data_IF_396030003646
#
_entry.id   IF_396030003646
#
_cell.length_a   1.000
_cell.length_b   1.000
_cell.length_c   1.000
_cell.angle_alpha   90.00
_cell.angle_beta   90.00
_cell.angle_gamma   90.00
#
_symmetry.space_group_name_H-M   'P 1'
#
loop_
_entity.id
_entity.type
_entity.pdbx_description
1 polymer ?
#
# COMPACT_ATOMS: atom_id res chain seq x y z
N UNK A 1 16.04 18.13 2.84
CA UNK A 1 15.52 17.54 3.83
C UNK A 1 16.38 16.01 4.72
N UNK A 2 16.32 15.77 5.53
CA UNK A 2 16.63 14.25 6.17
C UNK A 2 15.89 13.55 5.58
N UNK A 3 16.47 12.36 5.37
CA UNK A 3 15.69 10.89 5.22
C UNK A 3 15.03 10.58 6.88
N UNK A 4 14.05 9.98 6.79
CA UNK A 4 13.29 9.63 8.48
C UNK A 4 12.39 7.99 8.11
N UNK A 5 12.94 7.42 8.51
CA UNK A 5 11.87 6.51 8.87
C UNK A 5 10.83 5.94 10.54
N UNK A 6 9.92 6.64 10.26
CA UNK A 6 8.94 6.36 11.35
C UNK A 6 8.45 4.84 11.37
N UNK A 7 8.59 4.80 13.22
CA UNK A 7 7.89 2.79 13.10
C UNK A 7 6.97 3.57 14.12
N UNK A 8 5.80 3.51 14.00
CA UNK A 8 4.35 3.55 14.58
C UNK A 8 4.01 2.66 15.84
N UNK A 9 3.32 2.73 16.96
CA UNK A 9 3.42 1.84 17.96
C UNK A 9 1.46 1.00 17.94
N UNK A 10 1.29 0.34 17.14
CA UNK A 10 0.21 -0.23 17.01
C UNK A 10 0.40 -1.78 17.33
N UNK A 11 0.91 -2.01 18.66
CA UNK A 11 0.55 -3.07 19.22
C UNK A 11 1.76 -4.44 18.29
N UNK A 12 0.36 -5.56 17.44
CA UNK A 12 0.99 -6.22 16.98
C UNK A 12 0.70 -5.88 15.35
N UNK A 13 1.95 -6.61 15.00
CA UNK A 13 1.82 -6.31 13.14
C UNK A 13 2.79 -4.83 13.08
N UNK A 14 2.55 -4.37 11.84
CA UNK A 14 3.54 -3.04 11.14
C UNK A 14 2.70 -2.01 10.88
N UNK A 15 3.28 -0.73 11.30
CA UNK A 15 2.82 0.67 10.23
C UNK A 15 4.23 1.34 10.16
N UNK A 16 4.85 1.70 8.92
CA UNK A 16 6.03 2.18 8.78
C UNK A 16 5.51 3.07 7.79
N UNK A 17 6.22 4.47 7.92
CA UNK A 17 6.55 5.49 7.23
C UNK A 17 7.91 6.16 6.87
N UNK A 18 8.30 5.77 5.76
CA UNK A 18 9.73 6.35 5.34
C UNK A 18 9.06 7.98 4.45
N UNK A 19 10.16 8.76 4.58
CA UNK A 19 10.16 10.18 4.01
C UNK A 19 11.35 10.10 3.59
N UNK A 20 11.60 10.51 2.16
CA UNK A 20 12.73 10.55 1.31
C UNK A 20 13.75 12.01 1.57
N UNK A 21 14.44 12.09 1.26
CA UNK A 21 15.18 13.40 1.44
C UNK A 21 15.03 14.71 0.54
N UNK A 22 14.10 14.08 -0.04
CA UNK A 22 13.55 15.42 -1.30
C UNK A 22 13.10 16.61 -1.28
N UNK A 23 12.83 17.53 -1.75
CA UNK A 23 12.06 18.69 -1.25
C UNK A 23 10.68 18.63 -1.21
N UNK A 24 10.15 17.70 -1.86
CA UNK A 24 8.73 17.17 -1.68
C UNK A 24 8.51 16.39 -0.26
N UNK A 25 9.36 16.09 -0.07
CA UNK A 25 9.14 14.71 1.15
C UNK A 25 8.68 13.74 1.07
N UNK A 26 8.58 12.86 0.10
CA UNK A 26 7.96 12.20 -0.73
C UNK A 26 7.91 11.32 0.69
N UNK A 27 6.79 10.82 0.79
CA UNK A 27 6.44 9.51 1.75
C UNK A 27 5.65 8.42 1.35
N UNK A 28 6.61 7.07 1.68
CA UNK A 28 5.95 5.64 1.54
C UNK A 28 5.41 5.22 2.94
N UNK A 29 4.68 4.55 2.81
CA UNK A 29 3.57 3.85 3.73
C UNK A 29 3.41 2.46 3.86
N UNK A 30 4.42 1.62 4.75
CA UNK A 30 3.98 0.35 4.28
C UNK A 30 3.11 -0.32 5.83
N UNK A 31 2.18 -0.66 5.03
CA UNK A 31 1.14 -1.54 6.16
C UNK A 31 0.90 -0.20 7.20
N UNK A 32 -0.20 -1.10 7.64
CA UNK A 32 -1.68 -0.06 8.85
C UNK A 32 -2.01 -0.94 9.69
N UNK A 33 -2.18 -1.00 10.88
CA UNK A 33 -2.69 -1.33 11.98
C UNK A 33 -2.89 -0.69 12.72
N UNK A 34 -4.47 0.60 12.68
CA UNK A 34 -5.15 2.00 13.55
C UNK A 34 -5.90 0.92 13.92
N UNK A 35 -6.07 0.25 15.27
CA UNK A 35 -6.58 -0.11 16.44
C UNK A 35 -7.70 1.03 16.63
N UNK A 36 -8.70 0.46 16.65
CA UNK A 36 -10.41 0.70 16.89
C UNK A 36 -10.52 1.59 18.55
N UNK A 37 -9.47 0.98 19.05
CA UNK A 37 -9.09 1.71 20.55
C UNK A 37 -9.02 2.88 20.41
N UNK A 38 -8.08 3.18 19.30
CA UNK A 38 -7.15 4.51 19.41
C UNK A 38 -8.35 5.90 19.09
N UNK A 39 -9.24 5.36 18.22
CA UNK A 39 -10.23 6.36 18.31
C UNK A 39 -11.05 6.87 19.72
N UNK A 40 -11.42 6.14 20.65
CA UNK A 40 -11.56 6.45 21.93
C UNK A 40 -10.34 7.36 22.65
N UNK A 41 -10.76 8.85 23.36
CA UNK A 41 -9.78 9.65 23.53
C UNK A 41 -9.45 8.98 25.46
N UNK A 42 -9.89 8.60 25.71
CA UNK A 42 -10.24 7.77 27.08
C UNK A 42 -9.48 6.40 26.95
N UNK A 43 -8.79 6.17 26.11
CA UNK A 43 -8.42 4.72 25.80
C UNK A 43 -6.94 4.91 26.01
N UNK A 44 -6.12 4.04 26.62
CA UNK A 44 -4.47 4.49 26.71
C UNK A 44 -3.70 3.93 25.11
N UNK A 45 -4.74 3.47 24.54
CA UNK A 45 -4.13 3.31 23.08
C UNK A 45 -3.79 4.33 22.45
N UNK A 46 -2.40 4.24 21.70
CA UNK A 46 -1.36 5.23 21.18
C UNK A 46 -2.91 5.70 19.56
N UNK A 47 -2.81 6.83 19.19
CA UNK A 47 -3.62 7.64 18.98
C UNK A 47 -2.72 7.68 17.34
N UNK A 48 -2.13 6.49 17.07
CA UNK A 48 -1.75 6.70 15.90
C UNK A 48 -2.49 7.22 14.49
N UNK A 49 -3.73 7.12 14.75
CA UNK A 49 -4.18 7.80 12.95
C UNK A 49 -3.33 9.15 13.10
N UNK A 50 -3.74 10.47 14.39
CA UNK A 50 -3.01 12.18 14.37
C UNK A 50 -2.09 11.77 14.45
N UNK A 51 -1.27 10.85 14.94
CA UNK A 51 0.13 10.57 14.12
C UNK A 51 0.87 10.34 13.39
N UNK A 52 0.09 9.68 12.44
CA UNK A 52 0.52 9.66 10.86
C UNK A 52 -0.40 10.85 10.37
N UNK A 53 -1.16 11.54 10.49
CA UNK A 53 -1.64 13.07 9.46
C UNK A 53 -1.02 13.90 10.27
N UNK A 54 -0.04 14.35 11.23
CA UNK A 54 0.30 15.32 11.43
C UNK A 54 1.97 15.29 10.75
N UNK A 55 2.53 13.69 9.98
CA UNK A 55 3.32 14.24 8.82
C UNK A 55 3.17 14.17 7.85
N UNK A 56 1.93 14.07 7.64
CA UNK A 56 1.25 13.81 5.95
C UNK A 56 1.49 15.52 5.38
N UNK A 57 1.35 15.52 3.90
CA UNK A 57 1.16 16.40 3.27
C UNK A 57 -0.46 16.83 2.69
N UNK A 58 -0.30 17.58 2.15
CA UNK A 58 -2.03 17.85 1.59
C UNK A 58 -1.85 18.57 0.05
N UNK A 59 -2.90 17.74 -0.57
CA UNK A 59 -3.10 18.59 -2.30
C UNK A 59 -3.56 19.30 -2.22
N UNK A 60 -4.12 19.70 -3.86
CA UNK A 60 -4.80 21.05 -3.84
C UNK A 60 -6.21 21.63 -3.15
N UNK A 61 -6.87 20.00 -2.95
CA UNK A 61 -7.98 20.34 -2.71
C UNK A 61 -8.12 19.75 -1.09
N UNK A 62 -7.01 20.38 -0.50
CA UNK A 62 -6.72 20.06 1.27
C UNK A 62 -7.24 18.30 1.90
N UNK A 63 -6.59 17.47 0.87
CA UNK A 63 -6.73 16.26 1.49
C UNK A 63 -5.54 15.51 1.77
N UNK A 64 -5.39 15.11 3.35
CA UNK A 64 -3.73 14.64 3.35
C UNK A 64 -3.81 13.00 2.44
N UNK A 65 -2.54 13.09 1.77
CA UNK A 65 -2.09 12.29 1.42
C UNK A 65 -0.70 11.43 1.68
N UNK A 66 -0.69 10.23 1.65
CA UNK A 66 0.63 9.51 1.19
C UNK A 66 0.93 8.94 -0.10
N UNK A 67 2.56 9.27 -0.68
CA UNK A 67 2.46 8.91 -1.98
C UNK A 67 2.60 7.92 -2.54
N UNK A 68 3.29 7.19 -1.55
CA UNK A 68 3.09 5.40 -2.20
C UNK A 68 2.13 5.07 -0.74
N UNK A 69 1.47 3.65 -1.15
CA UNK A 69 1.05 2.80 -0.06
C UNK A 69 1.22 1.16 -0.26
N UNK A 70 1.69 0.73 0.48
CA UNK A 70 1.92 -0.61 0.35
C UNK A 70 0.95 -1.47 1.65
N UNK A 71 0.88 -3.20 1.20
CA UNK A 71 0.97 -4.34 2.38
C UNK A 71 2.07 -5.19 2.01
N UNK A 72 2.48 -5.41 3.02
CA UNK A 72 3.68 -6.67 3.16
C UNK A 72 3.34 -7.69 2.75
N UNK A 73 1.42 -7.90 3.43
CA UNK A 73 0.59 -8.69 3.14
C UNK A 73 -0.76 -8.33 4.08
N UNK A 74 -1.50 -9.32 3.72
CA UNK A 74 -3.17 -8.99 4.23
C UNK A 74 -3.54 -9.51 5.52
N UNK A 75 -2.78 -9.51 6.37
CA UNK A 75 -3.45 -10.30 8.12
C UNK A 75 -3.68 -9.37 8.58
N UNK A 76 -4.94 -9.26 9.36
CA UNK A 76 -5.16 -8.17 9.64
C UNK A 76 -4.59 -6.97 10.36
N UNK A 77 -3.35 -7.68 11.31
CA UNK A 77 -2.34 -6.47 11.95
C UNK A 77 -1.24 -5.90 11.25
N UNK A 78 -1.63 -5.87 9.70
CA UNK A 78 -0.96 -4.97 8.88
C UNK A 78 -1.68 -4.60 7.89
N UNK A 79 -2.79 -4.84 7.86
CA UNK A 79 -4.00 -3.94 7.42
C UNK A 79 -5.17 -3.41 7.76
N UNK A 80 -4.94 -3.37 9.54
CA UNK A 80 -6.65 -2.85 10.28
C UNK A 80 -6.61 -1.07 10.04
N UNK A 81 -7.64 -1.18 9.91
CA UNK A 81 -8.09 0.29 9.95
C UNK A 81 -8.13 1.07 8.81
N UNK A 82 -7.76 -0.05 8.02
CA UNK A 82 -7.25 1.10 6.15
C UNK A 82 -8.99 1.89 5.73
N UNK A 83 -9.83 1.12 5.90
CA UNK A 83 -11.30 1.30 5.58
C UNK A 83 -11.65 3.03 5.91
N UNK A 84 -11.26 2.70 7.65
CA UNK A 84 -11.45 3.97 8.52
C UNK A 84 -10.72 5.26 7.68
N UNK A 85 -9.47 4.93 7.77
CA UNK A 85 -8.38 5.87 7.50
C UNK A 85 -8.34 6.90 6.14
N UNK A 86 -8.43 5.86 5.16
CA UNK A 86 -7.90 5.83 3.81
C UNK A 86 -9.39 5.85 2.88
N UNK A 87 -9.08 6.65 1.49
CA UNK A 87 -9.57 6.65 0.67
C UNK A 87 -9.66 5.69 -0.38
N UNK A 88 -10.58 4.94 -0.33
CA UNK A 88 -9.97 3.44 -1.35
C UNK A 88 -10.89 3.46 -2.98
N UNK A 89 -11.10 4.69 -3.64
CA UNK A 89 -11.42 5.16 -4.77
C UNK A 89 -10.94 6.02 -5.84
N UNK A 90 -12.20 6.41 -6.11
CA UNK A 90 -11.56 7.35 -7.29
C UNK A 90 -11.34 8.57 -6.88
N UNK A 91 -10.61 9.35 -7.20
CA UNK A 91 -9.79 10.78 -6.36
C UNK A 91 -11.08 12.08 -6.33
N UNK A 92 -11.85 12.00 -7.73
CA UNK A 92 -12.41 12.06 -8.08
C UNK A 92 -14.43 12.29 -7.49
N UNK A 93 -14.42 10.77 -6.74
CA UNK A 93 -15.50 10.60 -6.19
C UNK A 93 -15.09 10.44 -4.35
N UNK A 94 -14.28 11.32 -4.39
CA UNK A 94 -13.93 11.23 -2.65
C UNK A 94 -14.59 12.47 -2.27
N UNK A 95 -15.11 11.86 -1.08
CA UNK A 95 -16.66 12.65 -0.64
C UNK A 95 -16.43 13.42 0.69
N UNK A 96 -14.89 13.43 1.39
CA UNK A 96 -14.38 14.00 2.26
C UNK A 96 -14.32 15.14 2.17
N UNK A 97 -14.12 16.25 1.20
CA UNK A 97 -13.85 17.25 0.95
C UNK A 97 -14.67 18.49 1.75
N UNK A 98 -15.43 17.72 2.09
CA UNK A 98 -16.47 19.20 3.03
C UNK A 98 -16.19 19.62 4.39
N UNK A 99 -15.49 18.03 4.91
CA UNK A 99 -15.00 17.82 6.16
C UNK A 99 -13.79 18.82 6.73
N UNK A 100 -12.86 18.32 7.86
CA UNK A 100 -12.02 19.08 8.42
C UNK A 100 -11.28 18.02 7.93
N UNK A 101 -9.89 19.32 7.54
CA UNK A 101 -8.43 18.13 7.44
C UNK A 101 -8.29 16.76 8.77
N UNK A 102 -8.96 16.96 9.50
CA UNK A 102 -8.60 16.09 10.71
C UNK A 102 -9.31 14.72 10.33
N UNK A 103 -10.63 14.78 9.96
CA UNK A 103 -11.72 14.05 9.64
C UNK A 103 -11.30 13.80 8.33
N UNK A 104 -10.74 14.07 7.33
CA UNK A 104 -11.09 13.74 6.00
C UNK A 104 -9.98 12.23 5.61
N UNK A 105 -10.58 11.17 4.97
CA UNK A 105 -9.31 9.83 4.68
C UNK A 105 -8.01 10.56 3.95
N UNK A 106 -7.05 9.37 3.74
CA UNK A 106 -6.10 9.69 3.36
C UNK A 106 -6.48 9.42 1.80
N UNK A 107 -5.31 10.35 0.93
CA UNK A 107 -5.74 9.97 -0.21
C UNK A 107 -4.36 8.88 -0.37
N UNK A 108 -4.20 8.02 -1.38
CA UNK A 108 -3.54 7.05 -1.58
C UNK A 108 -2.85 7.42 -3.08
N UNK A 109 -2.02 8.06 -3.37
CA UNK A 109 -1.08 8.27 -4.77
C UNK A 109 -1.14 7.10 -5.70
N UNK A 110 -0.08 6.45 -5.27
CA UNK A 110 0.27 5.45 -5.95
C UNK A 110 0.25 4.16 -4.97
N UNK A 111 0.04 2.96 -5.29
CA UNK A 111 -0.58 1.92 -4.84
C UNK A 111 0.81 1.26 -5.69
N UNK A 112 1.45 0.51 -4.22
CA UNK A 112 2.01 -1.38 -4.63
C UNK A 112 1.50 -2.58 -4.31
N UNK A 113 1.10 -2.93 -4.67
CA UNK A 113 0.44 -4.29 -4.46
C UNK A 113 1.08 -5.06 -5.50
N UNK A 114 1.32 -7.06 -5.01
CA UNK A 114 0.98 -8.14 -5.44
C UNK A 114 0.13 -9.14 -5.66
N UNK A 115 0.15 -9.10 -6.73
CA UNK A 115 -1.46 -10.54 -6.65
C UNK A 115 -1.18 -11.31 -6.07
N UNK A 116 0.09 -11.72 -5.52
CA UNK A 116 0.60 -12.85 -4.50
C UNK A 116 0.21 -12.97 -3.18
N UNK A 117 0.32 -11.83 -2.72
CA UNK A 117 -0.09 -11.74 -1.25
C UNK A 117 -2.21 -12.28 -0.87
N UNK A 118 -2.14 -12.39 -1.68
CA UNK A 118 -3.97 -12.31 -1.92
C UNK A 118 -4.17 -14.40 -2.42
N UNK A 119 -3.38 -14.69 -2.47
CA UNK A 119 -3.21 -16.30 -2.71
C UNK A 119 -3.64 -17.18 -1.81
N UNK A 120 -2.62 -16.51 -0.90
CA UNK A 120 -3.57 -16.75 0.70
C UNK A 120 -4.75 -16.98 1.38
N UNK A 121 -5.45 -16.61 0.79
CA UNK A 121 -6.97 -16.92 0.40
C UNK A 121 -7.22 -18.21 0.25
N UNK A 122 -6.97 -19.62 1.43
CA UNK A 122 -7.59 -20.66 1.53
C UNK A 122 -8.86 -20.63 1.69
N UNK A 123 -9.37 -21.95 1.61
CA UNK A 123 -10.53 -22.29 2.55
C UNK A 123 -10.75 -21.89 4.47
N UNK A 124 -9.59 -21.61 4.63
CA UNK A 124 -9.06 -22.12 6.08
C UNK A 124 -8.74 -20.40 6.62
N UNK A 125 -8.43 -19.92 5.97
CA UNK A 125 -8.00 -17.96 6.41
C UNK A 125 -8.12 -17.29 5.03
N UNK A 126 -9.99 -16.79 5.98
CA UNK A 126 -10.24 -15.49 5.08
C UNK A 126 -9.82 -14.08 5.48
N UNK A 127 -10.21 -13.36 4.62
CA UNK A 127 -9.26 -12.24 4.51
C UNK A 127 -10.39 -11.32 4.97
N UNK A 128 -9.34 -10.38 6.22
CA UNK A 128 -10.46 -9.10 6.51
C UNK A 128 -11.46 -8.48 6.28
N UNK A 129 -11.88 -7.37 6.23
CA UNK A 129 -12.90 -6.92 5.43
C UNK A 129 -11.61 -5.57 4.67
N UNK A 130 -10.95 -5.19 5.83
CA UNK A 130 -9.68 -4.59 5.46
C UNK A 130 -8.91 -4.89 4.27
N UNK A 131 -8.39 -6.01 4.26
CA UNK A 131 -7.37 -6.76 3.43
C UNK A 131 -8.46 -6.86 2.19
N UNK A 132 -10.28 -7.21 1.87
CA UNK A 132 -10.96 -7.50 0.95
C UNK A 132 -11.00 -6.03 0.19
N UNK A 133 -11.15 -4.72 1.44
CA UNK A 133 -11.17 -3.63 0.48
C UNK A 133 -9.82 -3.06 -0.25
N UNK A 134 -9.05 -3.22 -0.02
CA UNK A 134 -7.08 -3.36 -0.28
C UNK A 134 -7.12 -3.98 -1.74
N UNK A 135 -7.74 -5.48 -1.86
CA UNK A 135 -7.89 -6.06 -2.93
C UNK A 135 -8.46 -5.24 -3.93
N UNK A 136 -9.81 -4.71 -3.69
CA UNK A 136 -10.78 -4.56 -3.98
C UNK A 136 -10.20 -2.82 -5.12
N UNK A 137 -9.39 -1.98 -4.40
CA UNK A 137 -8.80 -0.83 -4.61
C UNK A 137 -7.62 -1.09 -5.73
N UNK A 138 -7.01 -2.14 -5.66
CA UNK A 138 -6.10 -2.37 -6.19
C UNK A 138 -6.08 -3.12 -7.38
N UNK A 139 -7.70 -3.61 -7.58
CA UNK A 139 -8.11 -4.38 -9.00
C UNK A 139 -9.06 -3.26 -9.95
N UNK A 140 -9.34 -2.36 -9.26
CA UNK A 140 -9.87 -1.36 -9.63
C UNK A 140 -8.95 -0.35 -10.23
N UNK A 141 -7.50 -0.03 -9.66
CA UNK A 141 -6.76 0.84 -10.03
C UNK A 141 -5.98 -0.41 -11.64
N UNK A 142 -5.95 -1.69 -11.18
CA UNK A 142 -5.38 -2.47 -12.69
C UNK A 142 -6.84 -2.65 -13.72
N UNK A 143 -7.67 -2.09 -13.37
CA UNK A 143 -8.59 -2.06 -14.47
C UNK A 143 -8.66 -0.77 -14.81
N UNK A 144 -8.47 0.09 -14.07
CA UNK A 144 -8.19 1.43 -14.83
C UNK A 144 -7.18 2.05 -15.69
N UNK A 145 -5.99 1.00 -15.27
CA UNK A 145 -4.99 1.22 -16.27
C UNK A 145 -5.35 0.19 -17.52
N UNK A 146 -5.56 -0.77 -17.83
CA UNK A 146 -5.83 -1.63 -18.75
C UNK A 146 -7.30 -0.64 -19.90
N UNK A 147 -8.19 0.03 -19.12
CA UNK A 147 -8.70 0.81 -20.05
C UNK A 147 -8.43 1.65 -20.26
N UNK A 148 -7.56 2.49 -19.58
CA UNK A 148 -6.70 3.88 -20.71
C UNK A 148 -5.45 3.72 -21.03
N UNK A 149 -4.49 3.16 -20.51
CA UNK A 149 -3.16 3.14 -21.12
C UNK A 149 -2.53 4.00 -19.97
N UNK A 150 -2.85 4.42 -19.39
CA UNK A 150 -2.48 5.83 -18.54
C UNK A 150 -2.92 5.98 -16.85
N UNK A 151 -2.73 6.80 -16.10
CA UNK A 151 -3.37 6.80 -14.85
C UNK A 151 -2.30 8.26 -14.27
N UNK A 152 -3.21 8.77 -13.61
CA UNK A 152 -3.23 9.75 -12.98
C UNK A 152 -3.01 9.80 -11.27
N UNK A 153 -1.99 10.47 -10.86
CA UNK A 153 -2.33 10.12 -8.99
C UNK A 153 -3.62 9.81 -8.17
N UNK A 154 -3.82 8.73 -7.18
CA UNK A 154 -4.86 8.60 -6.70
C UNK A 154 -5.29 7.08 -7.38
N UNK A 155 -5.11 6.92 -8.64
CA UNK A 155 -5.18 6.44 -9.83
C UNK A 155 -4.00 5.16 -10.40
N UNK A 156 -2.82 5.35 -10.03
CA UNK A 156 -2.01 4.58 -10.21
C UNK A 156 -1.38 3.70 -9.52
N UNK A 157 -0.92 2.30 -9.92
CA UNK A 157 -0.39 1.22 -9.19
C UNK A 157 0.79 0.56 -10.08
N UNK A 158 1.46 -0.09 -8.81
CA UNK A 158 2.92 -0.85 -9.49
C UNK A 158 1.93 -2.14 -9.02
N UNK A 159 2.17 -3.27 -9.70
CA UNK A 159 2.15 -4.74 -9.77
C UNK A 159 3.71 -5.05 -8.98
N UNK A 160 3.79 -5.65 -7.79
CA UNK A 160 5.07 -6.33 -7.52
C UNK A 160 5.02 -7.45 -7.76
N UNK A 161 5.90 -8.23 -8.48
CA UNK A 161 6.11 -9.66 -8.98
C UNK A 161 5.07 -10.00 -9.76
N UNK A 162 5.33 -11.12 -10.67
CA UNK A 162 4.43 -11.85 -11.71
C UNK A 162 3.86 -12.63 -11.31
N UNK A 163 2.29 -12.78 -11.84
CA UNK A 163 1.50 -14.08 -11.75
C UNK A 163 1.23 -15.28 -12.56
N UNK A 164 1.16 -16.24 -12.04
CA UNK A 164 1.37 -17.35 -13.14
C UNK A 164 0.54 -16.94 -14.18
N UNK A 165 0.36 -18.33 -15.31
CA UNK A 165 -0.03 -18.02 -16.37
C UNK A 165 -0.61 -16.58 -17.27
N UNK A 166 0.42 -15.91 -17.51
CA UNK A 166 0.24 -14.72 -17.98
C UNK A 166 -0.53 -13.52 -17.70
N UNK A 167 -0.92 -13.44 -16.24
CA UNK A 167 -2.34 -12.68 -15.94
C UNK A 167 -1.90 -11.27 -15.67
N UNK A 168 -0.19 -11.23 -15.53
CA UNK A 168 0.41 -9.76 -15.55
C UNK A 168 1.23 -9.30 -17.33
N UNK A 169 1.15 -10.26 -18.62
CA UNK A 169 1.52 -9.73 -19.23
C UNK A 169 1.33 -8.62 -20.08
N UNK A 170 -0.08 -8.52 -19.83
CA UNK A 170 -0.98 -6.79 -20.36
C UNK A 170 0.05 -6.01 -19.10
N UNK A 171 0.25 -5.97 -18.57
CA UNK A 171 0.87 -5.18 -17.45
C UNK A 171 2.09 -4.73 -17.48
N UNK A 172 2.83 -5.26 -18.32
CA UNK A 172 4.21 -4.70 -18.33
C UNK A 172 5.16 -3.47 -18.44
N UNK A 173 4.14 -2.31 -18.39
CA UNK A 173 4.60 -0.95 -18.25
C UNK A 173 4.44 -0.84 -16.57
N UNK A 174 4.03 -1.52 -15.68
CA UNK A 174 3.21 -1.03 -14.41
C UNK A 174 3.81 -2.17 -13.20
N UNK A 175 4.41 -3.86 -14.35
CA UNK A 175 5.14 -4.43 -13.56
C UNK A 175 6.54 -4.63 -13.18
N UNK A 176 6.74 -4.46 -11.94
CA UNK A 176 8.40 -4.86 -11.42
C UNK A 176 8.64 -6.22 -10.81
N UNK A 177 9.43 -6.81 -11.58
CA UNK A 177 9.44 -8.16 -11.51
C UNK A 177 10.41 -8.44 -10.33
N UNK A 178 10.70 -9.86 -9.24
CA UNK A 178 11.65 -9.98 -8.47
C UNK A 178 12.82 -9.83 -9.20
N UNK A 179 13.84 -9.28 -8.73
CA UNK A 179 15.20 -8.86 -8.89
C UNK A 179 15.00 -7.61 -9.60
N UNK A 180 14.06 -7.02 -10.39
CA UNK A 180 13.94 -5.62 -10.86
C UNK A 180 14.23 -4.33 -9.50
N UNK A 181 15.33 -3.38 -10.41
CA UNK A 181 15.01 -1.93 -10.09
C UNK A 181 14.24 -1.06 -10.45
N UNK A 182 13.66 -0.43 -9.78
CA UNK A 182 12.92 0.92 -9.73
C UNK A 182 12.98 2.20 -9.07
N UNK A 183 13.09 3.34 -9.51
CA UNK A 183 13.00 4.68 -9.51
C UNK A 183 12.00 5.34 -9.43
N UNK A 184 10.76 5.00 -9.52
CA UNK A 184 9.78 5.71 -9.70
C UNK A 184 8.75 5.77 -8.90
N UNK A 185 8.18 7.15 -8.44
CA UNK A 185 7.50 7.32 -7.78
C UNK A 185 6.17 8.00 -8.32
N UNK A 186 4.89 7.86 -8.00
CA UNK A 186 3.76 8.17 -8.66
C UNK A 186 3.98 8.84 -9.80
N UNK A 187 4.52 8.09 -10.75
CA UNK A 187 4.89 8.39 -12.26
C UNK A 187 6.33 9.14 -12.23
N UNK A 188 6.56 9.67 -11.36
CA UNK A 188 7.82 10.85 -11.21
C UNK A 188 9.41 9.76 -11.41
N UNK A 189 10.37 10.15 -11.91
CA UNK A 189 12.20 9.62 -11.28
C UNK A 189 12.25 9.99 -10.14
N UNK A 190 12.80 9.24 -9.20
CA UNK A 190 13.10 10.29 -7.82
C UNK A 190 14.85 10.13 -7.99
N UNK A 191 15.46 11.29 -7.53
CA UNK A 191 16.66 11.01 -7.62
C UNK A 191 17.63 10.29 -6.62
N UNK A 192 16.58 10.76 -5.02
CA UNK A 192 16.59 9.90 -3.63
C UNK A 192 16.02 8.55 -3.68
N UNK A 193 15.59 8.01 -4.77
CA UNK A 193 14.85 6.72 -3.96
C UNK A 193 15.07 6.12 -5.46
N UNK A 194 15.87 4.54 -4.52
CA UNK A 194 16.27 3.39 -5.51
C UNK A 194 15.17 2.19 -4.55
N UNK A 195 14.67 1.66 -5.55
CA UNK A 195 14.26 0.31 -4.95
C UNK A 195 14.55 -1.28 -5.98
N UNK A 196 15.00 -2.31 -5.30
CA UNK A 196 15.09 -3.75 -5.77
C UNK A 196 14.30 -4.40 -5.02
N UNK A 197 12.87 -5.29 -6.09
CA UNK A 197 12.00 -5.93 -5.46
C UNK A 197 13.06 -7.32 -5.36
N UNK A 198 12.74 -8.01 -4.33
CA UNK A 198 13.22 -9.14 -4.29
C UNK A 198 12.25 -10.39 -3.62
N UNK A 199 11.16 -9.78 -3.31
CA UNK A 199 10.10 -10.85 -3.32
C UNK A 199 8.31 -10.14 -3.49
N UNK A 200 7.35 -10.97 -3.93
CA UNK A 200 7.28 -12.29 -4.19
C UNK A 200 8.00 -12.74 -5.28
N UNK A 201 8.75 -14.15 -5.38
CA UNK A 201 9.03 -14.41 -6.83
C UNK A 201 8.22 -15.53 -7.08
N UNK A 202 8.14 -15.84 -8.69
CA UNK A 202 6.58 -17.01 -8.94
C UNK A 202 7.95 -18.58 -8.40
N UNK A 203 7.17 -19.47 -7.82
CA UNK A 203 7.41 -20.55 -7.91
C UNK A 203 7.06 -21.65 -8.29
N UNK A 204 7.84 -22.68 -9.27
CA UNK A 204 6.91 -24.00 -9.81
C UNK A 204 5.84 -24.67 -9.08
N UNK A 205 4.71 -24.77 -10.01
CA UNK A 205 3.38 -24.77 -9.77
C UNK A 205 3.41 -26.28 -8.80
N UNK A 206 3.42 -26.24 -7.76
CA UNK A 206 3.52 -27.26 -6.73
C UNK A 206 2.35 -26.65 -6.22
N UNK A 207 1.35 -27.69 -6.15
CA UNK A 207 -0.11 -27.22 -5.10
C UNK A 207 0.38 -27.33 -3.57
N UNK A 208 1.11 -28.61 -3.58
CA UNK A 208 1.28 -29.05 -2.11
C UNK A 208 2.09 -28.24 -1.61
N UNK A 209 3.17 -27.36 -2.60
CA UNK A 209 4.37 -25.97 -2.27
C UNK A 209 3.24 -24.67 -1.99
N UNK A 210 2.56 -24.38 -2.67
CA UNK A 210 1.43 -23.61 -2.69
C UNK A 210 0.98 -23.30 -0.84
N UNK A 211 0.11 -24.69 -0.38
CA UNK A 211 -0.52 -25.18 0.53
C UNK A 211 0.80 -24.94 2.14
N UNK A 212 1.97 -25.65 1.96
CA UNK A 212 3.39 -25.74 2.41
C UNK A 212 4.24 -24.27 2.59
N UNK A 213 3.91 -22.90 1.66
CA UNK A 213 4.54 -21.81 1.80
C UNK A 213 4.20 -21.40 2.97
N UNK A 214 5.31 -20.98 4.08
CA UNK A 214 4.79 -20.43 5.13
C UNK A 214 4.12 -19.16 4.79
N UNK A 215 3.39 -18.81 5.84
CA UNK A 215 2.74 -17.55 5.92
C UNK A 215 3.96 -16.30 5.00
N UNK A 216 4.94 -16.11 5.45
CA UNK A 216 6.42 -15.25 4.90
C UNK A 216 6.65 -15.13 3.91
N UNK A 217 6.48 -16.31 2.84
CA UNK A 217 6.55 -16.76 1.58
C UNK A 217 6.35 -15.71 0.41
N UNK A 218 4.96 -15.23 0.50
CA UNK A 218 4.17 -14.36 -0.45
C UNK A 218 4.48 -13.05 -0.13
N UNK A 219 4.87 -12.30 0.94
CA UNK A 219 5.31 -11.31 1.44
C UNK A 219 5.73 -10.03 0.07
N UNK A 220 5.31 -8.80 0.01
CA UNK A 220 6.37 -8.03 -0.71
C UNK A 220 7.84 -7.67 0.02
N UNK A 221 8.51 -8.08 -0.17
CA UNK A 221 10.05 -7.89 0.24
C UNK A 221 10.77 -6.88 -0.45
N UNK A 222 11.71 -5.92 -0.31
CA UNK A 222 12.26 -4.98 -1.21
C UNK A 222 13.11 -4.65 -0.44
N UNK A 223 14.34 -4.29 -0.86
CA UNK A 223 15.63 -3.17 -0.50
C UNK A 223 15.39 -1.59 -0.86
N UNK A 224 15.24 -0.98 0.04
CA UNK A 224 14.94 0.22 -0.01
C UNK A 224 16.96 1.13 -0.18
N UNK A 225 16.63 1.70 -1.56
CA UNK A 225 18.37 2.33 -1.31
C UNK A 225 18.31 3.94 -0.69
#
# INVERSE_FOLDING_TARGET
MAAKVTFFQVGNGDMTLVRLADTPGTSILTDVHIRSAADDPKDDTPDVASALRNRLKYDNNDRPFVDVFMLSHPDQDHCGGLRKHFWLGRPEDYPDDHLKRSEKRIIIRELWSSPLIFRRRSKNHTLCEDAQAFNTEARRRVKYWREHGYAFSGNRILIMGEDINGKTDDLSAILIKAGDTFTRIDGQVSDVFSAQLLAPAPHEDDENLEEALSKNESSIIMNMK
#
